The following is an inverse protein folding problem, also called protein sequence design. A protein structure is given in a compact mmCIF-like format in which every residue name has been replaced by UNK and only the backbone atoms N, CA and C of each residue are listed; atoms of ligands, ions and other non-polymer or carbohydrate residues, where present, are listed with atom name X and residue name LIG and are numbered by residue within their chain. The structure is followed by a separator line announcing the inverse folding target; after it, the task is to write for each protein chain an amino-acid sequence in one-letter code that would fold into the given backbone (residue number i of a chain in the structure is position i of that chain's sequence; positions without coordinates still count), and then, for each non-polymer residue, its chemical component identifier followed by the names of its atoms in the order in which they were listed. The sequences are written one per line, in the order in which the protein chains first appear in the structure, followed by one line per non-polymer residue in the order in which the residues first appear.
data_IF_185217071458
#
_entry.id   IF_185217071458
#
_cell.length_a   1.000
_cell.length_b   1.000
_cell.length_c   1.000
_cell.angle_alpha   90.00
_cell.angle_beta   90.00
_cell.angle_gamma   90.00
#
_symmetry.space_group_name_H-M   'P 1'
#
loop_
_entity.id
_entity.type
_entity.pdbx_description
1 polymer ?
#
# COMPACT_ATOMS: atom_id res chain seq x y z
N UNK A 1 -42.31 55.27 -56.84
CA UNK A 1 -42.55 54.17 -57.69
C UNK A 1 -41.10 53.30 -57.21
N UNK A 2 -41.35 52.28 -56.30
CA UNK A 2 -41.52 51.04 -56.68
C UNK A 2 -40.55 50.18 -57.76
N UNK A 3 -39.96 49.43 -57.53
CA UNK A 3 -39.89 48.03 -57.08
C UNK A 3 -38.94 47.04 -56.74
N UNK A 4 -38.96 46.11 -55.83
CA UNK A 4 -37.58 45.07 -54.63
C UNK A 4 -37.37 44.14 -55.76
N UNK A 5 -35.98 43.68 -55.48
CA UNK A 5 -35.41 42.56 -55.44
C UNK A 5 -34.40 42.44 -54.54
N UNK A 6 -34.79 41.31 -53.69
CA UNK A 6 -33.89 40.91 -52.62
C UNK A 6 -33.22 39.64 -53.20
N UNK A 7 -31.79 39.46 -53.01
CA UNK A 7 -30.74 38.31 -53.23
C UNK A 7 -29.95 38.28 -51.72
N UNK A 8 -30.67 37.31 -50.95
CA UNK A 8 -29.62 36.49 -49.93
C UNK A 8 -28.49 35.48 -50.34
N UNK A 9 -27.47 35.73 -50.29
CA UNK A 9 -26.69 35.09 -50.41
C UNK A 9 -27.08 33.35 -49.93
N UNK A 10 -27.20 32.67 -50.34
CA UNK A 10 -27.52 31.51 -50.31
C UNK A 10 -26.78 30.39 -49.75
N UNK A 11 -26.38 29.69 -48.93
CA UNK A 11 -25.93 28.86 -47.94
C UNK A 11 -24.64 28.32 -48.86
N UNK A 12 -23.17 28.29 -48.09
CA UNK A 12 -22.46 27.44 -48.06
C UNK A 12 -22.27 26.79 -47.34
N UNK A 13 -23.12 25.74 -47.53
CA UNK A 13 -22.71 24.02 -47.00
C UNK A 13 -21.39 23.87 -47.28
N UNK A 14 -20.66 23.74 -46.63
CA UNK A 14 -19.04 23.45 -46.40
C UNK A 14 -19.12 21.82 -46.07
N UNK A 15 -19.42 21.58 -47.46
CA UNK A 15 -19.37 19.47 -47.66
C UNK A 15 -17.35 19.48 -47.33
N UNK A 16 -17.37 19.68 -45.97
CA UNK A 16 -15.98 18.41 -45.50
C UNK A 16 -16.46 17.26 -46.03
N UNK A 17 -14.90 17.57 -47.42
CA UNK A 17 -14.96 15.77 -48.11
C UNK A 17 -14.97 14.85 -47.40
N UNK A 18 -15.38 13.55 -47.87
CA UNK A 18 -15.66 12.67 -47.19
C UNK A 18 -14.52 12.46 -46.68
N UNK A 19 -13.78 11.94 -48.14
CA UNK A 19 -12.20 11.87 -47.52
C UNK A 19 -11.84 12.75 -46.28
N UNK A 20 -11.14 13.82 -46.02
CA UNK A 20 -10.84 14.84 -45.28
C UNK A 20 -11.37 14.23 -43.82
N UNK A 21 -12.49 13.54 -43.66
CA UNK A 21 -13.13 13.32 -42.38
C UNK A 21 -12.67 11.83 -42.15
N UNK A 22 -12.73 10.76 -43.06
CA UNK A 22 -11.79 9.52 -43.23
C UNK A 22 -11.10 9.47 -43.21
N UNK A 23 -9.63 10.64 -43.46
CA UNK A 23 -8.52 11.08 -42.95
C UNK A 23 -8.00 11.23 -41.95
N UNK A 24 -8.75 12.05 -41.11
CA UNK A 24 -8.59 12.52 -39.97
C UNK A 24 -9.08 11.19 -38.59
N UNK A 25 -10.18 10.43 -39.12
CA UNK A 25 -10.75 9.67 -38.37
C UNK A 25 -10.01 8.49 -38.28
N UNK A 26 -9.00 8.05 -39.46
CA UNK A 26 -7.93 7.08 -39.37
C UNK A 26 -6.50 7.96 -38.63
N UNK A 27 -5.82 8.88 -38.74
CA UNK A 27 -5.40 9.52 -37.74
C UNK A 27 -5.37 9.69 -36.35
N UNK A 28 -6.71 9.96 -35.91
CA UNK A 28 -7.02 9.93 -34.52
C UNK A 28 -7.20 8.61 -33.90
N UNK A 29 -7.48 7.47 -35.02
CA UNK A 29 -7.30 5.89 -34.81
C UNK A 29 -5.96 5.26 -34.21
N UNK A 30 -5.00 5.99 -35.41
CA UNK A 30 -3.53 5.68 -34.91
C UNK A 30 -2.97 6.20 -33.82
N UNK A 31 -3.11 7.27 -33.81
CA UNK A 31 -2.94 8.03 -32.39
C UNK A 31 -3.37 7.20 -31.01
N UNK A 32 -4.65 7.18 -31.35
CA UNK A 32 -5.04 6.30 -29.89
C UNK A 32 -4.61 5.27 -29.94
N UNK A 33 -4.09 4.48 -30.86
CA UNK A 33 -3.99 2.92 -31.14
C UNK A 33 -2.45 3.12 -30.35
N UNK A 34 -1.27 4.01 -30.98
CA UNK A 34 -0.20 4.38 -30.09
C UNK A 34 -0.08 4.73 -29.02
N UNK A 35 -1.14 5.23 -28.46
CA UNK A 35 -1.14 5.77 -26.86
C UNK A 35 -1.83 4.75 -25.90
N UNK A 36 -2.30 3.75 -26.52
CA UNK A 36 -2.50 2.69 -25.83
C UNK A 36 -1.70 1.49 -25.84
N UNK A 37 -0.81 1.55 -26.88
CA UNK A 37 0.49 0.82 -26.99
C UNK A 37 1.86 1.42 -25.80
N UNK A 38 2.03 2.66 -25.63
CA UNK A 38 2.25 3.24 -24.58
C UNK A 38 2.23 3.50 -23.41
N UNK A 39 0.90 3.12 -22.83
CA UNK A 39 0.13 2.94 -21.56
C UNK A 39 0.52 1.64 -21.19
N UNK A 40 0.60 0.44 -22.24
CA UNK A 40 0.24 -0.51 -22.08
C UNK A 40 2.01 -1.19 -22.05
N UNK A 41 2.88 -0.46 -22.36
CA UNK A 41 4.29 -0.32 -22.29
C UNK A 41 4.91 -0.39 -21.10
N UNK A 42 4.13 1.15 -20.30
CA UNK A 42 4.47 2.23 -19.08
C UNK A 42 3.66 0.78 -18.17
N UNK A 43 2.60 0.43 -18.25
CA UNK A 43 2.23 -0.28 -17.43
C UNK A 43 3.13 -1.99 -16.81
N UNK A 44 3.64 -2.38 -17.95
CA UNK A 44 4.29 -3.43 -18.32
C UNK A 44 5.48 -3.04 -17.02
N UNK A 45 6.19 -2.00 -17.71
CA UNK A 45 7.56 -1.40 -17.03
C UNK A 45 7.37 -0.98 -15.42
N UNK A 46 6.42 -0.55 -15.07
CA UNK A 46 6.00 -0.37 -13.80
C UNK A 46 5.72 -1.39 -12.91
N UNK A 47 5.01 -2.19 -13.45
CA UNK A 47 4.76 -3.73 -12.78
C UNK A 47 6.48 -4.31 -12.46
N UNK A 48 7.30 -4.37 -13.22
CA UNK A 48 8.72 -5.00 -13.25
C UNK A 48 8.94 -4.58 -12.72
N UNK A 49 9.19 -2.56 -12.79
CA UNK A 49 10.17 -2.30 -11.31
C UNK A 49 9.46 -2.23 -9.80
N UNK A 50 8.47 -2.67 -9.71
CA UNK A 50 8.20 -2.77 -8.81
C UNK A 50 8.40 -3.73 -7.97
N UNK A 51 8.17 -4.75 -8.96
CA UNK A 51 8.56 -6.12 -8.05
C UNK A 51 10.39 -6.19 -8.27
N UNK A 52 11.01 -5.60 -8.97
CA UNK A 52 12.81 -5.31 -8.73
C UNK A 52 12.66 -4.88 -7.20
N UNK A 53 11.93 -3.59 -7.11
CA UNK A 53 12.01 -3.14 -5.94
C UNK A 53 11.60 -3.53 -4.90
N UNK A 54 11.12 -4.96 -4.51
CA UNK A 54 10.25 -5.45 -3.54
C UNK A 54 11.41 -6.24 -3.62
N UNK A 55 11.92 -7.07 -4.60
CA UNK A 55 13.26 -7.81 -4.88
C UNK A 55 14.78 -7.47 -4.13
N UNK A 56 15.08 -6.14 -4.51
CA UNK A 56 16.00 -5.86 -3.64
C UNK A 56 15.67 -5.54 -2.18
N UNK A 57 14.53 -4.89 -1.84
CA UNK A 57 14.18 -4.57 -0.63
C UNK A 57 14.10 -5.89 0.35
N UNK A 58 13.50 -7.04 0.17
CA UNK A 58 13.44 -8.02 0.54
C UNK A 58 15.35 -8.63 0.68
N UNK A 59 16.11 -8.43 -0.23
CA UNK A 59 17.63 -8.88 -0.41
C UNK A 59 18.02 -8.23 0.50
N UNK A 60 17.92 -7.23 0.73
CA UNK A 60 18.72 -6.03 2.02
C UNK A 60 18.18 -6.68 2.92
N UNK A 61 17.06 -6.70 3.18
CA UNK A 61 16.28 -7.31 4.93
C UNK A 61 16.92 -8.72 5.34
N UNK A 62 16.76 -9.43 4.26
CA UNK A 62 17.79 -10.85 4.81
C UNK A 62 19.17 -10.80 5.04
N UNK A 63 19.99 -9.69 4.53
CA UNK A 63 21.43 -9.31 4.65
C UNK A 63 21.52 -8.57 6.27
N UNK A 64 20.66 -7.55 6.19
CA UNK A 64 20.69 -6.57 7.65
C UNK A 64 20.26 -7.70 8.66
N UNK A 65 19.14 -8.75 8.44
CA UNK A 65 18.86 -9.52 9.62
C UNK A 65 19.98 -10.60 10.13
N UNK A 66 21.06 -11.08 8.75
CA UNK A 66 22.06 -12.09 9.20
C UNK A 66 23.26 -11.02 9.93
N UNK A 67 22.99 -9.46 9.49
CA UNK A 67 24.08 -8.81 10.34
C UNK A 67 23.44 -8.67 11.35
N UNK A 68 22.31 -8.18 11.99
CA UNK A 68 21.77 -7.94 13.55
C UNK A 68 21.82 -9.09 14.28
N UNK A 69 21.66 -10.38 13.54
CA UNK A 69 21.61 -11.89 14.27
C UNK A 69 23.13 -12.13 15.08
N UNK A 70 23.82 -11.62 14.93
CA UNK A 70 25.29 -11.54 15.36
C UNK A 70 25.37 -10.50 16.67
N UNK A 71 24.48 -9.48 17.29
CA UNK A 71 24.20 -9.21 18.35
C UNK A 71 23.66 -10.26 19.29
N UNK A 72 23.48 -10.02 20.15
CA UNK A 72 23.36 -10.42 21.59
C UNK A 72 21.56 -10.24 21.55
N UNK A 73 20.73 -11.10 21.78
CA UNK A 73 19.09 -10.98 22.33
C UNK A 73 19.24 -9.35 23.31
N UNK A 74 20.00 -9.74 24.13
CA UNK A 74 19.52 -8.49 25.02
C UNK A 74 20.02 -7.07 24.65
N UNK A 75 20.81 -6.58 23.48
CA UNK A 75 21.00 -5.57 22.97
C UNK A 75 19.68 -5.51 21.78
N UNK A 76 19.49 -6.43 20.59
CA UNK A 76 18.54 -6.89 19.96
C UNK A 76 17.31 -6.26 20.40
N UNK A 77 17.01 -6.52 22.18
CA UNK A 77 15.56 -6.20 22.29
C UNK A 77 15.37 -4.81 22.90
N UNK A 78 16.61 -4.48 23.81
CA UNK A 78 16.69 -2.81 23.87
C UNK A 78 16.35 -2.18 22.64
N UNK A 79 17.49 -2.88 21.79
CA UNK A 79 17.43 -1.74 20.03
C UNK A 79 15.81 -1.67 19.77
N UNK A 80 15.18 -2.73 19.88
CA UNK A 80 13.69 -2.49 19.71
C UNK A 80 12.78 -1.94 20.53
N UNK A 81 12.91 -1.94 21.74
CA UNK A 81 12.39 -0.86 22.70
C UNK A 81 12.79 0.05 22.54
N UNK A 82 13.68 0.60 22.43
CA UNK A 82 14.13 2.21 21.70
C UNK A 82 13.55 2.59 20.81
N UNK A 83 12.82 1.66 19.71
CA UNK A 83 12.14 2.45 18.69
C UNK A 83 10.65 2.32 19.36
N UNK A 84 9.87 2.31 20.30
CA UNK A 84 8.83 2.30 21.40
C UNK A 84 8.09 1.06 21.19
N UNK A 85 8.04 0.00 20.81
CA UNK A 85 7.69 -1.48 20.72
C UNK A 85 7.24 -1.56 22.16
N UNK A 86 5.85 -2.27 22.01
CA UNK A 86 5.74 -3.31 23.54
C UNK A 86 6.29 -4.29 23.62
N UNK A 87 6.37 -5.05 24.81
CA UNK A 87 6.92 -6.33 24.91
C UNK A 87 5.53 -7.05 24.14
N UNK A 88 4.57 -6.87 24.18
CA UNK A 88 3.57 -8.09 23.63
C UNK A 88 3.83 -7.90 22.19
N UNK A 89 3.46 -6.57 21.44
CA UNK A 89 4.23 -6.63 19.82
C UNK A 89 5.10 -7.08 19.40
N UNK A 90 6.52 -7.25 20.76
CA UNK A 90 7.58 -7.42 20.45
C UNK A 90 7.29 -9.19 19.88
N UNK A 91 7.00 -10.14 20.88
CA UNK A 91 6.10 -10.91 21.10
C UNK A 91 5.52 -11.30 19.86
N UNK A 92 4.54 -10.80 19.45
CA UNK A 92 3.40 -10.65 18.05
C UNK A 92 3.88 -11.32 16.86
N UNK A 93 4.87 -9.67 16.80
CA UNK A 93 5.72 -9.87 16.08
C UNK A 93 7.10 -11.08 15.60
N UNK A 94 7.19 -11.12 16.69
CA UNK A 94 8.73 -12.30 16.55
C UNK A 94 8.38 -13.75 16.44
N UNK A 95 6.45 -13.89 16.63
CA UNK A 95 6.21 -14.69 16.49
C UNK A 95 6.59 -16.09 18.02
N UNK A 96 6.59 -15.23 18.84
CA UNK A 96 7.31 -15.98 20.46
C UNK A 96 6.17 -15.49 21.23
N UNK A 97 6.40 -16.04 22.62
CA UNK A 97 5.42 -16.50 23.90
C UNK A 97 5.89 -14.98 24.19
N UNK A 98 5.07 -14.26 25.05
CA UNK A 98 5.21 -12.66 26.16
C UNK A 98 6.39 -13.48 27.17
N UNK A 99 5.59 -14.63 27.77
CA UNK A 99 6.69 -14.95 28.92
C UNK A 99 8.24 -15.53 28.17
N UNK A 100 8.75 -16.08 27.05
CA UNK A 100 9.87 -16.13 26.48
C UNK A 100 10.60 -14.67 26.21
N UNK A 101 9.85 -13.34 25.67
CA UNK A 101 11.10 -12.38 25.68
C UNK A 101 11.12 -11.85 27.25
N UNK A 102 9.95 -12.43 28.37
CA UNK A 102 10.29 -11.96 29.55
C UNK A 102 11.50 -12.50 30.06
N UNK A 103 11.52 -13.82 29.73
CA UNK A 103 12.58 -14.48 30.00
C UNK A 103 13.90 -14.21 30.18
N UNK A 104 14.23 -13.56 28.40
CA UNK A 104 15.45 -13.03 27.59
C UNK A 104 15.80 -11.70 28.34
N UNK A 105 14.63 -10.45 28.34
CA UNK A 105 15.19 -9.28 29.17
C UNK A 105 16.02 -9.90 30.43
N UNK A 106 15.79 -10.65 30.94
CA UNK A 106 15.86 -10.61 32.13
C UNK A 106 17.86 -11.68 32.31
N UNK A 107 18.02 -11.93 31.09
CA UNK A 107 19.51 -12.67 30.63
C UNK A 107 19.50 -14.05 30.42
N UNK A 108 18.07 -14.70 30.34
CA UNK A 108 18.16 -16.02 29.77
C UNK A 108 18.41 -15.97 28.79
N UNK A 109 19.23 -17.17 28.05
CA UNK A 109 18.85 -17.31 26.41
C UNK A 109 17.74 -17.48 25.55
N UNK A 110 18.34 -17.63 24.31
CA UNK A 110 17.30 -17.55 23.58
C UNK A 110 17.52 -18.40 22.37
N UNK A 111 17.19 -19.35 21.35
CA UNK A 111 17.57 -20.18 20.74
C UNK A 111 18.02 -19.07 19.28
N UNK A 112 19.03 -19.89 18.56
CA UNK A 112 19.28 -19.03 17.39
C UNK A 112 18.31 -18.86 16.49
N UNK A 113 17.04 -19.36 16.32
CA UNK A 113 16.28 -19.26 15.58
C UNK A 113 15.26 -18.00 15.92
N UNK A 114 15.05 -17.83 17.12
CA UNK A 114 14.30 -16.81 18.33
C UNK A 114 14.97 -15.72 17.98
N UNK A 115 16.62 -15.64 18.13
CA UNK A 115 17.50 -14.57 17.97
C UNK A 115 17.50 -13.77 16.30
N UNK A 116 17.18 -14.79 15.12
CA UNK A 116 16.96 -14.26 14.34
C UNK A 116 15.47 -13.83 13.66
N UNK A 117 14.66 -14.12 14.63
CA UNK A 117 13.35 -13.82 14.01
C UNK A 117 13.35 -11.93 14.78
N UNK A 118 13.92 -12.03 16.09
CA UNK A 118 14.28 -10.56 16.69
C UNK A 118 15.20 -9.46 15.44
N UNK A 119 16.42 -10.04 15.16
CA UNK A 119 16.69 -9.94 14.11
C UNK A 119 16.48 -9.32 12.57
N UNK A 120 15.37 -9.86 12.46
CA UNK A 120 14.65 -10.16 11.07
C UNK A 120 13.51 -8.64 12.00
N UNK A 121 13.10 -8.67 12.67
CA UNK A 121 12.17 -7.40 12.99
C UNK A 121 12.86 -5.93 13.15
N UNK A 122 13.73 -6.44 13.59
CA UNK A 122 15.30 -4.89 13.96
C UNK A 122 15.12 -4.76 12.59
N UNK A 123 16.00 -5.25 11.33
CA UNK A 123 16.03 -5.10 10.50
C UNK A 123 14.98 -4.56 9.18
N UNK A 124 13.63 -4.95 9.70
CA UNK A 124 12.95 -4.22 8.94
C UNK A 124 12.40 -3.04 9.40
N UNK A 125 12.74 -2.54 10.93
CA UNK A 125 12.64 -1.67 11.64
C UNK A 125 13.69 -0.03 10.77
N UNK A 126 15.02 -1.11 10.59
CA UNK A 126 15.89 -0.23 9.74
C UNK A 126 15.48 -0.34 8.92
N UNK A 127 15.17 -0.87 7.99
CA UNK A 127 14.50 -0.33 6.14
C UNK A 127 13.86 0.95 6.63
N UNK A 128 12.37 0.39 7.36
CA UNK A 128 11.63 1.31 7.44
C UNK A 128 11.97 3.01 7.99
N UNK A 129 12.84 2.78 8.49
CA UNK A 129 13.44 4.10 8.65
C UNK A 129 14.68 5.27 8.10
N UNK A 130 15.07 4.33 7.31
CA UNK A 130 16.14 4.76 6.29
C UNK A 130 16.08 5.00 5.20
N UNK A 131 14.73 4.27 4.48
CA UNK A 131 14.26 4.25 2.95
C UNK A 131 13.18 4.86 2.97
N UNK A 132 12.28 4.63 3.79
CA UNK A 132 10.45 5.37 4.15
C UNK A 132 10.32 6.41 4.92
N UNK A 133 11.68 6.95 5.75
CA UNK A 133 11.18 8.11 6.98
C UNK A 133 10.33 8.04 7.71
N UNK A 134 10.01 6.15 8.48
CA UNK A 134 9.33 5.94 9.53
C UNK A 134 9.57 6.48 10.82
N UNK A 135 9.40 7.45 10.89
CA UNK A 135 10.06 8.10 12.45
C UNK A 135 9.99 7.38 13.25
N UNK A 136 8.73 7.34 14.17
CA UNK A 136 7.57 6.29 14.74
C UNK A 136 7.39 4.96 14.65
N UNK A 137 8.43 3.96 14.27
CA UNK A 137 7.87 2.98 13.19
C UNK A 137 7.14 1.89 14.70
N UNK A 138 7.04 1.94 15.52
CA UNK A 138 5.83 1.26 16.29
C UNK A 138 4.40 1.79 16.15
N UNK A 139 4.36 3.05 16.41
CA UNK A 139 3.01 3.93 16.12
C UNK A 139 2.60 3.72 14.80
N UNK A 140 3.29 3.47 13.95
CA UNK A 140 3.42 3.39 12.72
C UNK A 140 3.15 1.73 12.45
N UNK A 141 3.23 0.95 12.84
CA UNK A 141 2.98 -0.69 12.95
C UNK A 141 1.79 -0.52 13.15
N UNK A 142 1.31 -0.38 14.29
CA UNK A 142 -0.32 -0.17 15.30
C UNK A 142 -0.95 0.79 14.31
N UNK A 143 -0.55 1.49 13.70
CA UNK A 143 -1.82 2.48 12.79
C UNK A 143 -2.55 1.31 11.21
N UNK A 144 -4.23 1.64 11.71
CA UNK A 144 -4.64 0.92 10.40
C UNK A 144 -4.57 1.29 9.15
N UNK A 145 -4.83 0.29 8.17
CA UNK A 145 -4.90 0.72 6.81
C UNK A 145 -6.38 1.86 6.67
N UNK A 146 -6.85 2.31 5.89
CA UNK A 146 -7.53 2.98 5.73
C UNK A 146 -8.97 1.87 5.39
N UNK A 147 -10.21 2.34 5.85
CA UNK A 147 -11.57 1.40 5.63
C UNK A 147 -10.95 -0.11 6.15
N UNK A 148 -10.31 -0.51 7.08
CA UNK A 148 -9.63 -1.40 7.45
C UNK A 148 -9.24 -1.80 8.88
N UNK A 149 -9.57 -2.42 10.28
CA UNK A 149 -8.96 -3.02 10.84
C UNK A 149 -7.15 -3.59 11.08
N UNK A 150 -7.11 -3.69 9.71
CA UNK A 150 -5.44 -4.43 9.07
C UNK A 150 -4.48 -3.35 9.34
N UNK A 151 -3.21 -3.71 9.97
CA UNK A 151 -2.40 -2.94 10.57
C UNK A 151 -1.22 -3.29 9.95
N UNK A 152 0.03 -2.93 9.22
CA UNK A 152 1.33 -3.22 9.31
C UNK A 152 1.64 -4.13 10.29
N UNK A 153 1.31 -4.14 11.21
CA UNK A 153 1.68 -5.58 12.17
C UNK A 153 1.09 -6.60 11.53
N UNK A 154 0.03 -6.91 11.18
CA UNK A 154 -0.97 -7.65 10.74
C UNK A 154 -0.49 -8.09 9.73
N UNK A 155 0.37 -7.45 8.74
CA UNK A 155 0.79 -8.03 7.19
C UNK A 155 2.23 -8.67 7.89
N UNK A 156 2.81 -8.25 8.18
CA UNK A 156 4.21 -9.14 9.28
C UNK A 156 3.87 -10.03 9.85
N UNK A 157 3.29 -10.25 10.65
CA UNK A 157 2.52 -11.16 11.22
C UNK A 157 2.34 -12.48 10.64
N UNK A 158 1.45 -11.98 9.34
CA UNK A 158 1.46 -13.22 7.95
C UNK A 158 2.74 -13.57 7.04
N UNK A 159 3.82 -12.84 7.50
CA UNK A 159 4.99 -12.91 7.00
C UNK A 159 5.09 -12.63 5.57
N UNK A 160 4.34 -11.25 5.47
CA UNK A 160 3.86 -10.52 4.31
C UNK A 160 4.91 -9.50 4.26
N UNK A 161 6.21 -9.49 4.77
CA UNK A 161 6.96 -8.25 4.98
C UNK A 161 7.51 -7.68 3.38
N UNK A 162 6.78 -8.30 2.51
CA UNK A 162 7.26 -7.77 1.09
C UNK A 162 5.77 -6.88 1.18
N UNK A 163 4.37 -6.88 1.47
CA UNK A 163 3.72 -5.95 1.73
C UNK A 163 3.52 -4.70 2.91
N UNK A 164 4.18 -5.13 4.12
CA UNK A 164 5.14 -3.71 4.68
C UNK A 164 6.45 -2.74 4.36
N UNK A 165 6.86 -3.12 3.19
CA UNK A 165 7.19 -2.29 2.35
C UNK A 165 6.65 -1.60 1.38
N UNK A 166 5.89 -2.17 0.65
CA UNK A 166 5.25 -1.41 -0.39
C UNK A 166 4.17 -0.48 0.37
N UNK A 167 3.54 -1.05 1.52
CA UNK A 167 2.61 -0.12 2.15
C UNK A 167 3.60 1.17 2.11
N UNK A 168 4.98 0.83 2.86
CA UNK A 168 5.51 2.41 3.45
C UNK A 168 6.53 2.87 2.53
N UNK A 169 6.42 2.28 1.00
CA UNK A 169 6.45 2.93 -0.14
C UNK A 169 5.76 3.98 -0.54
N UNK A 170 4.27 3.88 -0.74
CA UNK A 170 3.05 4.43 -1.10
C UNK A 170 3.03 4.22 -2.75
N UNK A 171 4.10 2.96 -3.35
CA UNK A 171 3.91 3.10 -4.46
C UNK A 171 2.58 1.76 -4.78
N UNK A 172 1.96 1.61 -3.82
CA UNK A 172 0.68 0.59 -4.20
C UNK A 172 -0.48 1.43 -3.29
N UNK A 173 -1.57 1.90 -3.55
CA UNK A 173 -2.58 2.00 -3.01
C UNK A 173 -3.22 1.03 -1.93
N UNK A 174 -3.51 1.60 -0.68
CA UNK A 174 -3.93 0.89 0.67
C UNK A 174 -4.84 -0.23 0.04
N UNK A 175 -5.78 -0.42 -1.11
CA UNK A 175 -7.00 -1.21 -1.09
C UNK A 175 -6.20 -2.65 -2.41
N UNK A 176 -5.31 -1.77 -3.08
CA UNK A 176 -4.47 -2.94 -4.08
C UNK A 176 -3.74 -3.97 -2.68
N UNK A 177 -2.95 -3.35 -1.93
CA UNK A 177 -2.54 -4.18 -0.84
C UNK A 177 -3.19 -5.25 -0.48
N UNK A 178 -4.13 -4.55 0.46
CA UNK A 178 -5.57 -5.72 1.01
C UNK A 178 -5.81 -6.58 -0.21
N UNK A 179 -6.17 -6.18 -1.10
CA UNK A 179 -6.77 -7.07 -2.10
C UNK A 179 -5.17 -8.30 -2.58
N UNK A 180 -4.15 -8.01 -2.56
CA UNK A 180 -3.01 -8.95 -2.21
C UNK A 180 -3.24 -9.82 -1.29
N UNK A 181 -3.26 -9.19 0.23
CA UNK A 181 -3.26 -9.64 1.42
C UNK A 181 -4.14 -10.62 1.17
N UNK A 182 -5.64 -10.17 1.75
CA UNK A 182 -6.87 -10.95 1.41
C UNK A 182 -8.10 -10.43 0.56
N UNK A 183 -8.17 -11.27 -0.62
CA UNK A 183 -8.72 -10.82 -1.86
C UNK A 183 -10.59 -11.19 -0.88
N UNK A 184 -10.81 -11.20 0.05
CA UNK A 184 -12.21 -11.15 0.44
C UNK A 184 -12.35 -10.18 1.86
N UNK A 185 -11.45 -9.25 1.90
CA UNK A 185 -11.46 -8.45 2.54
C UNK A 185 -12.60 -7.41 3.19
N UNK A 186 -12.84 -7.20 1.58
CA UNK A 186 -13.94 -6.03 1.92
C UNK A 186 -15.46 -6.56 2.36
N UNK A 187 -15.76 -8.19 2.33
CA UNK A 187 -16.65 -8.46 3.03
C UNK A 187 -16.47 -9.08 4.47
N UNK A 188 -15.19 -9.38 4.89
CA UNK A 188 -14.73 -9.74 6.23
C UNK A 188 -14.50 -8.89 6.96
N UNK A 189 -14.18 -7.71 6.58
CA UNK A 189 -13.90 -6.46 7.38
C UNK A 189 -15.28 -5.12 7.07
N UNK A 190 -16.11 -5.79 6.37
CA UNK A 190 -17.34 -4.72 6.16
C UNK A 190 -17.63 -4.73 7.54
N UNK A 191 -17.59 -3.20 8.01
CA UNK A 191 -18.24 -2.47 9.00
C UNK A 191 -20.01 -2.77 9.04
N UNK A 192 -20.72 -3.92 9.57
CA UNK A 192 -22.18 -3.92 9.51
C UNK A 192 -22.28 -2.41 9.97
N UNK A 193 -21.81 -1.53 10.72
CA UNK A 193 -22.14 -0.74 10.97
C UNK A 193 -22.13 0.85 10.22
N UNK A 194 -22.70 1.78 9.94
CA UNK A 194 -22.66 3.05 9.51
C UNK A 194 -22.65 4.28 10.70
N UNK A 195 -21.59 5.10 10.76
CA UNK A 195 -21.83 6.17 11.45
C UNK A 195 -23.18 7.59 10.43
N UNK A 196 -24.14 7.58 11.15
CA UNK A 196 -25.49 8.71 11.26
C UNK A 196 -25.25 9.48 11.74
N UNK A 197 -24.73 11.10 11.39
CA UNK A 197 -25.20 12.24 12.14
C UNK A 197 -26.24 12.40 12.50
N UNK A 198 -26.59 12.39 13.89
CA UNK A 198 -27.72 12.50 14.59
C UNK A 198 -28.54 14.40 14.57
N UNK A 199 -29.65 14.58 14.62
CA UNK A 199 -30.80 16.06 14.49
C UNK A 199 -29.54 16.76 15.55
N UNK A 200 -28.64 16.50 16.33
CA UNK A 200 -28.04 17.60 17.35
C UNK A 200 -26.21 17.53 16.80
N UNK A 201 -26.71 17.22 15.68
CA UNK A 201 -24.95 17.16 14.92
C UNK A 201 -24.19 16.61 15.85
N UNK A 202 -24.12 15.46 16.71
CA UNK A 202 -23.19 14.39 17.12
C UNK A 202 -23.18 13.08 16.14
N UNK A 203 -22.35 12.66 15.86
CA UNK A 203 -22.05 11.53 15.39
C UNK A 203 -22.54 10.36 15.82
N UNK A 204 -23.61 9.43 15.35
CA UNK A 204 -24.32 8.33 16.19
C UNK A 204 -23.78 6.85 15.23
N UNK A 205 -23.58 6.09 16.05
CA UNK A 205 -23.23 4.48 15.26
C UNK A 205 -24.51 4.19 15.38
N UNK A 206 -24.90 3.58 13.98
CA UNK A 206 -25.92 2.57 13.64
C UNK A 206 -26.12 1.43 12.94
N UNK A 207 -26.66 0.31 13.05
CA UNK A 207 -26.35 -1.15 12.41
C UNK A 207 -26.97 -0.63 10.51
N UNK A 208 -26.31 -1.01 9.93
CA UNK A 208 -27.05 -1.21 7.83
C UNK A 208 -27.61 -1.55 8.17
N UNK A 209 -28.97 -1.06 7.62
CA UNK A 209 -30.24 -1.70 7.58
C UNK A 209 -29.82 -3.27 6.32
N UNK A 210 -30.27 -3.96 7.07
CA UNK A 210 -29.86 -5.49 5.81
C UNK A 210 -31.06 -5.27 4.84
N UNK A 211 -30.70 -4.47 3.56
CA UNK A 211 -31.81 -5.09 2.75
C UNK A 211 -31.98 -6.73 1.94
#
# INVERSE_FOLDING_TARGET
MHNKASLFPTDSTGITSPAAAQQDASEYSDLTESVGFTRSTVNVISTDVRKLHNNILNREWRQDTVRRSKQGVQSLLDDISDLGFSWNDVARLSGVSVPAVRKWRRGGQASGDNRMKLAALLAACDILGRHFMVEEVASWFETPMPETPITPMDLYCANRVDLVFELASANMESREILDEFDPNWRKRYDSPFEVVEGEDGTSSIQLKESR
#
